data_IF_030869144272
#
_entry.id   IF_030869144272
#
_cell.length_a   1.000
_cell.length_b   1.000
_cell.length_c   1.000
_cell.angle_alpha   90.00
_cell.angle_beta   90.00
_cell.angle_gamma   90.00
#
_symmetry.space_group_name_H-M   'P 1'
#
loop_
_entity.id
_entity.type
_entity.pdbx_description
1 polymer ?
#
# COMPACT_ATOMS: atom_id res chain seq x y z
N UNK A 1 4.70 1.15 20.66
CA UNK A 1 3.35 0.37 21.12
C UNK A 1 3.71 -0.87 19.88
N UNK A 2 2.78 -1.97 19.80
CA UNK A 2 2.92 -2.79 18.36
C UNK A 2 1.76 -2.82 18.17
N UNK A 3 1.28 -2.45 16.95
CA UNK A 3 0.08 -2.57 16.79
C UNK A 3 -0.36 -4.11 15.70
N UNK A 4 -1.48 -4.50 15.87
CA UNK A 4 -1.79 -6.17 14.83
C UNK A 4 -2.58 -5.47 13.90
N UNK A 5 -2.30 -6.14 12.74
CA UNK A 5 -2.34 -5.77 11.36
C UNK A 5 -3.79 -5.50 11.59
N UNK A 6 -4.97 -6.35 12.43
CA UNK A 6 -6.12 -6.38 12.26
C UNK A 6 -6.84 -4.63 12.84
N UNK A 7 -6.16 -4.31 13.55
CA UNK A 7 -6.04 -2.53 13.99
C UNK A 7 -6.63 -1.52 13.02
N UNK A 8 -5.60 -1.89 11.94
CA UNK A 8 -5.76 -1.14 10.71
C UNK A 8 -6.35 -1.76 9.51
N UNK A 9 -6.63 -2.97 9.54
CA UNK A 9 -7.72 -3.64 8.46
C UNK A 9 -9.19 -2.99 8.63
N UNK A 10 -9.32 -3.20 10.32
CA UNK A 10 -10.60 -2.58 10.55
C UNK A 10 -10.83 -1.10 10.12
N UNK A 11 -10.10 -0.35 10.66
CA UNK A 11 -9.70 1.05 10.03
C UNK A 11 -10.10 1.03 8.43
N UNK A 12 -10.03 0.31 8.14
CA UNK A 12 -9.29 0.19 6.33
C UNK A 12 -11.18 0.33 5.85
N UNK A 13 -11.61 -1.13 6.40
CA UNK A 13 -13.14 -1.61 6.05
C UNK A 13 -13.86 -0.65 6.69
N UNK A 14 -13.49 0.51 7.34
CA UNK A 14 -14.45 1.34 8.64
C UNK A 14 -14.59 2.52 7.52
N UNK A 15 -13.12 2.47 7.00
CA UNK A 15 -13.00 3.77 5.82
C UNK A 15 -13.96 3.23 4.05
N UNK A 16 -13.69 2.03 3.81
CA UNK A 16 -14.39 1.98 2.50
C UNK A 16 -14.63 0.61 2.89
N UNK A 17 -15.99 -0.34 3.18
CA UNK A 17 -16.30 -1.97 3.09
C UNK A 17 -16.27 -2.48 1.67
N UNK A 18 -16.19 -1.88 0.61
CA UNK A 18 -16.37 -2.73 -0.85
C UNK A 18 -14.90 -2.74 -1.68
N UNK A 19 -14.05 -2.64 -0.84
CA UNK A 19 -12.87 -3.15 -1.33
C UNK A 19 -12.09 -4.09 0.08
N UNK A 20 -11.45 -5.15 -0.87
CA UNK A 20 -10.51 -6.15 -0.06
C UNK A 20 -9.31 -5.91 0.48
N UNK A 21 -9.17 -5.53 1.95
CA UNK A 21 -7.67 -4.66 2.18
C UNK A 21 -7.24 -6.02 2.16
N UNK A 22 -5.37 -5.53 1.90
CA UNK A 22 -4.59 -6.95 2.10
C UNK A 22 -3.44 -6.32 2.19
N UNK A 23 -2.57 -6.45 3.36
CA UNK A 23 -1.53 -6.02 3.82
C UNK A 23 -0.18 -6.91 2.57
N UNK A 24 0.20 -5.73 2.13
CA UNK A 24 1.54 -5.93 1.03
C UNK A 24 2.89 -5.75 2.03
N UNK A 25 3.12 -4.79 2.73
CA UNK A 25 4.63 -4.93 3.17
C UNK A 25 4.38 -4.61 5.05
N UNK A 26 5.23 -5.18 5.72
CA UNK A 26 5.14 -5.43 7.15
C UNK A 26 6.73 -4.47 6.98
N UNK A 27 7.19 -3.28 6.92
CA UNK A 27 8.90 -3.70 7.77
C UNK A 27 8.91 -2.90 9.32
N UNK A 28 9.78 -3.60 9.78
CA UNK A 28 10.18 -3.24 11.36
C UNK A 28 11.54 -3.22 11.87
N UNK A 29 11.82 -1.57 11.90
CA UNK A 29 13.29 -1.44 12.35
C UNK A 29 13.04 -1.18 13.51
N UNK A 30 14.67 -0.39 14.24
CA UNK A 30 14.18 -0.59 15.58
C UNK A 30 13.92 0.90 16.46
N UNK A 31 13.64 1.41 15.39
CA UNK A 31 13.42 2.70 15.79
C UNK A 31 11.84 2.90 14.83
N UNK A 32 11.26 2.17 14.44
CA UNK A 32 9.92 2.63 13.02
C UNK A 32 9.35 1.30 13.10
N UNK A 33 8.38 1.37 12.35
CA UNK A 33 7.22 0.54 12.12
C UNK A 33 6.85 0.76 10.91
N UNK A 34 6.51 0.39 9.79
CA UNK A 34 5.56 0.69 8.37
C UNK A 34 4.95 -0.62 7.91
N UNK A 35 3.37 0.16 7.62
CA UNK A 35 2.28 -1.49 7.07
C UNK A 35 2.06 -0.32 6.14
N UNK A 36 2.12 -1.57 4.90
CA UNK A 36 1.39 -0.95 3.71
C UNK A 36 -0.44 -1.86 3.39
N UNK A 37 -1.19 -1.41 2.89
CA UNK A 37 -2.64 -2.08 2.36
C UNK A 37 -2.96 -1.61 1.07
N UNK A 38 -3.32 -2.33 0.46
CA UNK A 38 -3.86 -2.48 -0.89
C UNK A 38 -5.61 -2.63 -0.65
N UNK A 39 -6.43 -1.79 -0.94
CA UNK A 39 -7.63 -2.03 -1.37
C UNK A 39 -7.93 -2.49 -2.77
N UNK A 40 -8.47 -3.40 -2.91
CA UNK A 40 -8.64 -4.30 -4.38
C UNK A 40 -10.04 -4.55 -4.40
N UNK A 41 -10.69 -3.80 -5.71
CA UNK A 41 -12.13 -4.26 -5.77
C UNK A 41 -12.46 -5.05 -6.48
N UNK A 42 -12.41 -6.65 -5.80
CA UNK A 42 -13.13 -7.55 -6.26
C UNK A 42 -13.39 -8.19 -7.71
N UNK A 43 -14.30 -6.92 -8.05
CA UNK A 43 -15.32 -7.25 -8.96
C UNK A 43 -15.04 -6.99 -10.38
N UNK A 44 -14.18 -6.04 -10.18
CA UNK A 44 -13.28 -5.57 -11.79
C UNK A 44 -11.38 -5.98 -11.26
N UNK A 45 -11.42 -6.90 -10.76
CA UNK A 45 -9.88 -7.23 -10.24
C UNK A 45 -8.83 -5.67 -10.11
N UNK A 46 -9.20 -4.69 -9.64
CA UNK A 46 -8.80 -3.69 -9.55
C UNK A 46 -7.79 -3.11 -8.84
N UNK A 47 -6.72 -2.72 -8.66
CA UNK A 47 -6.31 -1.84 -7.49
C UNK A 47 -6.59 -0.66 -7.42
N UNK A 48 -7.47 0.21 -6.34
CA UNK A 48 -7.91 0.98 -6.02
C UNK A 48 -7.51 2.44 -5.42
N UNK A 49 -6.34 1.34 -4.58
CA UNK A 49 -6.69 2.45 -2.89
C UNK A 49 -5.28 1.69 -2.41
N UNK A 50 -4.43 2.44 -1.97
CA UNK A 50 -2.93 2.23 -1.27
C UNK A 50 -3.36 2.82 0.39
N UNK A 51 -2.79 1.95 1.04
CA UNK A 51 -2.72 3.05 2.70
C UNK A 51 -1.63 2.67 3.20
N UNK A 52 -1.03 3.58 3.98
CA UNK A 52 0.89 3.53 4.43
C UNK A 52 0.39 3.61 5.86
N UNK A 53 0.74 2.70 6.57
CA UNK A 53 0.86 3.27 8.04
C UNK A 53 2.16 3.28 8.67
N UNK A 54 2.60 4.49 8.82
CA UNK A 54 4.04 4.84 9.01
C UNK A 54 4.33 4.95 10.94
N UNK A 55 4.99 4.01 11.95
CA UNK A 55 4.85 4.44 13.34
C UNK A 55 6.54 4.53 13.37
N UNK A 56 6.58 5.95 13.91
CA UNK A 56 7.95 6.35 14.33
C UNK A 56 8.30 7.21 15.07
N UNK A 57 9.05 7.19 16.46
CA UNK A 57 9.34 8.29 17.50
C UNK A 57 8.12 8.53 18.16
N UNK A 58 7.43 7.78 18.78
CA UNK A 58 5.68 7.59 19.16
C UNK A 58 4.68 8.05 18.40
N UNK A 59 4.91 8.24 16.93
CA UNK A 59 4.13 9.25 16.26
C UNK A 59 3.30 8.39 15.16
N UNK A 60 2.19 7.87 14.95
CA UNK A 60 1.48 6.68 13.97
C UNK A 60 0.82 7.85 13.16
N UNK A 61 1.34 7.64 11.30
CA UNK A 61 0.98 8.72 10.88
C UNK A 61 0.07 7.63 9.61
N UNK A 62 -1.08 8.40 8.47
CA UNK A 62 -1.68 7.33 8.11
C UNK A 62 -1.12 8.12 6.58
N UNK A 63 -1.04 7.59 5.70
CA UNK A 63 -0.98 8.32 4.05
C UNK A 63 -1.92 6.93 3.15
N UNK A 64 -3.17 8.20 3.21
CA UNK A 64 -3.90 7.56 2.21
C UNK A 64 -3.64 7.96 0.51
N UNK A 65 -3.87 7.09 -0.45
CA UNK A 65 -3.85 6.59 -1.94
C UNK A 65 -4.77 6.66 -2.24
N UNK A 66 -6.01 7.37 -2.87
CA UNK A 66 -7.16 6.90 -3.66
C UNK A 66 -7.18 7.39 -5.38
N UNK A 67 -7.50 6.47 -5.76
CA UNK A 67 -8.07 6.84 -7.01
C UNK A 67 -7.19 6.15 -8.17
N UNK A 68 -7.17 6.47 -9.73
CA UNK A 68 -6.58 5.59 -10.83
C UNK A 68 -4.39 5.31 -9.88
N UNK A 69 -4.70 4.43 -9.85
CA UNK A 69 -3.48 3.68 -9.55
C UNK A 69 -2.90 3.26 -10.37
N UNK A 70 -3.66 2.60 -11.55
CA UNK A 70 -3.22 2.35 -12.77
C UNK A 70 -2.34 3.41 -13.48
N UNK A 71 -3.22 4.63 -13.38
CA UNK A 71 -2.44 5.67 -14.42
C UNK A 71 -1.06 6.43 -13.85
N UNK A 72 -1.16 6.24 -11.92
CA UNK A 72 -0.13 6.82 -11.07
C UNK A 72 0.82 5.75 -11.59
N UNK A 73 0.91 4.33 -11.37
CA UNK A 73 1.52 3.40 -12.31
C UNK A 73 2.50 3.78 -13.43
N UNK A 74 1.67 3.62 -14.33
CA UNK A 74 1.81 4.30 -15.73
C UNK A 74 2.63 5.46 -15.79
N UNK A 75 2.56 6.26 -15.19
CA UNK A 75 3.22 7.44 -14.85
C UNK A 75 4.78 6.88 -14.09
N UNK A 76 4.58 5.86 -13.46
CA UNK A 76 6.38 5.46 -12.63
C UNK A 76 7.00 5.05 -13.61
N UNK A 77 6.03 3.94 -14.27
CA UNK A 77 6.59 3.14 -15.42
C UNK A 77 7.52 3.87 -16.55
N UNK A 78 6.44 5.02 -16.98
CA UNK A 78 7.07 5.89 -18.53
C UNK A 78 8.71 6.15 -18.48
N UNK A 79 9.34 6.81 -17.13
CA UNK A 79 10.78 6.36 -17.29
C UNK A 79 11.33 5.19 -17.81
N UNK A 80 11.19 3.95 -17.27
CA UNK A 80 11.83 2.67 -17.44
C UNK A 80 10.95 2.17 -18.87
N UNK A 81 10.23 2.46 -19.81
CA UNK A 81 9.56 2.00 -20.87
C UNK A 81 11.46 2.20 -21.85
N UNK A 82 11.88 3.34 -21.57
CA UNK A 82 13.22 3.42 -22.85
C UNK A 82 14.37 2.38 -22.43
N UNK A 83 14.00 1.56 -20.95
CA UNK A 83 15.41 0.77 -20.29
C UNK A 83 14.95 -1.05 -20.49
N UNK A 84 14.10 -0.95 -21.37
CA UNK A 84 14.36 -3.01 -21.59
C UNK A 84 15.28 -3.82 -22.17
N UNK A 85 15.99 -3.99 -20.88
CA UNK A 85 17.30 -4.66 -20.67
C UNK A 85 17.81 -5.22 -19.70
N UNK A 86 17.38 -4.91 -18.85
CA UNK A 86 18.25 -5.20 -17.03
C UNK A 86 17.43 -6.30 -16.11
N UNK A 87 16.00 -6.31 -16.24
CA UNK A 87 16.18 -7.71 -15.38
C UNK A 87 15.98 -8.96 -15.82
N UNK A 88 17.09 -9.51 -15.62
CA UNK A 88 17.19 -10.91 -15.96
C UNK A 88 16.83 -11.54 -14.37
N UNK A 89 15.31 -11.97 -14.40
CA UNK A 89 15.06 -12.95 -13.31
C UNK A 89 15.97 -13.99 -13.01
N UNK A 90 16.63 -13.94 -11.32
CA UNK A 90 17.47 -14.84 -10.92
C UNK A 90 16.28 -15.50 -9.86
#
# INVERSE_FOLDING_TARGET
MNFSDDVFQESLLAKDESLAWERIVKVREEDGQVWVFVGINEKDFALEAASMFVFERDELVMINMDGDLNQMLEYAFEPARGHRGAYKAG
#
